data_IF_111884369422
#
_entry.id   IF_111884369422
#
_cell.length_a   1.000
_cell.length_b   1.000
_cell.length_c   1.000
_cell.angle_alpha   90.00
_cell.angle_beta   90.00
_cell.angle_gamma   90.00
#
_symmetry.space_group_name_H-M   'P 1'
#
loop_
_entity.id
_entity.type
_entity.pdbx_description
1 polymer ?
#
# COMPACT_ATOMS: atom_id res chain seq x y z
N UNK A 1 28.04 -6.54 40.35
CA UNK A 1 28.40 -7.74 39.53
C UNK A 1 27.23 -8.84 39.10
N UNK A 2 26.83 -8.70 37.87
CA UNK A 2 26.33 -9.25 37.22
C UNK A 2 26.12 -11.35 37.75
N UNK A 3 25.08 -11.76 38.59
CA UNK A 3 25.59 -13.47 38.45
C UNK A 3 25.93 -14.19 37.44
N UNK A 4 26.99 -15.40 37.34
CA UNK A 4 27.38 -16.00 36.41
C UNK A 4 25.92 -16.76 35.77
N UNK A 5 24.78 -16.97 36.39
CA UNK A 5 23.69 -17.45 35.96
C UNK A 5 22.57 -16.64 35.37
N UNK A 6 22.64 -15.57 35.58
CA UNK A 6 22.30 -14.44 35.29
C UNK A 6 22.77 -14.21 33.50
N UNK A 7 23.96 -14.10 33.69
CA UNK A 7 24.19 -13.98 32.73
C UNK A 7 24.26 -14.62 31.30
N UNK A 8 24.08 -15.80 31.81
CA UNK A 8 23.90 -16.98 30.71
C UNK A 8 22.75 -17.15 30.65
N UNK A 9 21.71 -16.90 31.39
CA UNK A 9 20.17 -16.41 31.00
C UNK A 9 19.71 -15.59 29.79
N UNK A 10 20.26 -14.09 29.88
CA UNK A 10 20.41 -13.39 29.19
C UNK A 10 21.29 -13.35 27.47
N UNK A 11 22.44 -14.71 27.83
CA UNK A 11 22.83 -14.86 26.66
C UNK A 11 22.06 -15.48 26.00
N UNK A 12 21.10 -17.09 26.48
CA UNK A 12 20.41 -17.68 25.52
C UNK A 12 19.26 -17.20 25.29
N UNK A 13 18.56 -15.87 26.19
CA UNK A 13 17.68 -15.13 25.72
C UNK A 13 17.76 -14.20 24.07
N UNK A 14 19.21 -13.66 24.63
CA UNK A 14 19.38 -13.03 23.42
C UNK A 14 19.98 -13.85 21.79
N UNK A 15 20.45 -14.87 22.06
CA UNK A 15 20.59 -16.20 21.09
C UNK A 15 18.94 -16.62 20.11
N UNK A 16 17.61 -16.57 21.32
CA UNK A 16 16.92 -17.35 20.82
C UNK A 16 16.12 -15.84 19.78
N UNK A 17 15.97 -14.48 20.29
CA UNK A 17 15.51 -12.95 19.58
C UNK A 17 16.50 -12.83 18.12
N UNK A 18 17.69 -13.27 18.87
CA UNK A 18 18.51 -13.32 17.24
C UNK A 18 18.44 -14.35 16.21
N UNK A 19 17.80 -15.74 16.71
CA UNK A 19 17.21 -16.68 15.98
C UNK A 19 15.60 -16.02 15.22
N UNK A 20 14.95 -15.53 15.82
CA UNK A 20 13.87 -15.09 16.08
C UNK A 20 13.61 -13.84 15.05
N UNK A 21 14.57 -12.82 14.62
CA UNK A 21 14.94 -12.24 14.12
C UNK A 21 15.30 -12.81 12.64
N UNK A 22 16.26 -13.46 12.65
CA UNK A 22 16.96 -14.37 11.90
C UNK A 22 15.36 -14.78 10.75
N UNK A 23 14.52 -15.56 11.23
CA UNK A 23 13.24 -16.13 10.45
C UNK A 23 11.94 -15.16 10.59
N UNK A 24 12.33 -14.13 11.14
CA UNK A 24 11.26 -13.16 10.79
C UNK A 24 11.62 -12.45 9.27
N UNK A 25 12.85 -12.24 9.43
CA UNK A 25 13.46 -11.64 8.01
C UNK A 25 13.32 -12.22 6.59
N UNK A 26 13.52 -13.58 7.10
CA UNK A 26 13.14 -14.44 6.21
C UNK A 26 11.94 -14.52 5.81
N UNK A 27 11.38 -14.59 6.39
CA UNK A 27 9.87 -14.48 6.57
C UNK A 27 8.87 -13.15 5.26
N UNK A 28 9.97 -12.38 5.48
CA UNK A 28 9.69 -11.41 5.41
C UNK A 28 10.14 -10.76 4.05
N UNK A 29 11.45 -11.65 3.35
CA UNK A 29 12.00 -11.49 1.99
C UNK A 29 11.19 -12.70 1.13
N UNK A 30 10.33 -13.95 1.69
CA UNK A 30 9.62 -14.95 1.12
C UNK A 30 8.26 -13.93 0.35
N UNK A 31 8.13 -13.31 1.67
CA UNK A 31 6.75 -12.77 1.32
C UNK A 31 6.53 -11.50 0.44
N UNK A 32 7.69 -10.72 0.66
CA UNK A 32 8.02 -9.65 -0.28
C UNK A 32 8.46 -10.11 -2.11
N UNK A 33 9.04 -11.40 -2.27
CA UNK A 33 9.30 -11.92 -3.20
C UNK A 33 8.11 -12.24 -3.81
N UNK A 34 6.97 -13.56 -3.09
CA UNK A 34 5.60 -13.85 -3.52
C UNK A 34 4.90 -12.60 -3.89
N UNK A 35 4.90 -11.50 -2.84
CA UNK A 35 4.27 -10.03 -3.76
C UNK A 35 4.26 -9.17 -4.39
N UNK A 36 5.25 -9.88 -5.33
CA UNK A 36 5.94 -8.76 -6.69
C UNK A 36 7.17 -8.61 -6.57
N UNK A 37 7.93 -8.61 -5.49
CA UNK A 37 9.28 -8.05 -5.38
C UNK A 37 9.76 -6.64 -4.52
N UNK A 38 10.37 -6.09 -4.15
CA UNK A 38 10.52 -4.89 -3.25
C UNK A 38 9.81 -3.98 -3.59
N UNK A 39 9.30 -3.37 -2.93
CA UNK A 39 8.53 -1.95 -2.96
C UNK A 39 9.71 -0.79 -2.57
N UNK A 40 9.74 -0.04 -3.46
CA UNK A 40 10.90 1.62 -2.39
C UNK A 40 9.85 2.31 -1.21
N UNK A 41 10.85 2.81 -0.89
CA UNK A 41 10.30 3.67 0.67
C UNK A 41 9.59 4.81 -0.45
N UNK A 42 8.24 5.29 0.08
CA UNK A 42 7.49 6.21 -0.75
C UNK A 42 6.70 5.34 -1.88
N UNK A 43 6.77 4.69 -2.19
CA UNK A 43 6.28 4.08 -3.20
C UNK A 43 4.77 2.95 -2.69
N UNK A 44 3.74 2.68 -2.97
CA UNK A 44 2.75 1.79 -2.64
C UNK A 44 2.39 1.18 -3.95
N UNK A 45 1.65 0.12 -4.08
CA UNK A 45 0.96 -0.80 -4.58
C UNK A 45 -0.59 -0.10 -5.28
N UNK A 46 -0.25 0.13 -6.26
CA UNK A 46 -1.80 1.42 -6.47
C UNK A 46 -3.34 0.46 -6.41
N UNK A 47 -3.13 -1.17 -6.04
CA UNK A 47 -4.08 -1.86 -5.25
C UNK A 47 -4.34 -1.40 -4.06
N UNK A 48 -3.32 -1.30 -3.18
CA UNK A 48 -3.51 -1.06 -1.72
C UNK A 48 -4.03 0.84 -1.88
N UNK A 49 -3.45 1.23 -2.76
CA UNK A 49 -4.09 2.45 -2.89
C UNK A 49 -5.74 2.85 -3.31
N UNK A 50 -6.11 1.98 -4.09
CA UNK A 50 -7.29 1.56 -5.09
C UNK A 50 -8.30 1.38 -3.46
N UNK A 51 -7.83 0.22 -3.13
CA UNK A 51 -8.39 -0.07 -1.79
C UNK A 51 -8.51 1.09 -0.48
N UNK A 52 -7.60 2.07 -0.15
CA UNK A 52 -7.61 3.19 0.61
C UNK A 52 -8.77 3.86 0.10
N UNK A 53 -8.97 3.88 -1.13
CA UNK A 53 -10.09 5.41 -1.54
C UNK A 53 -11.31 4.49 -1.59
N UNK A 54 -11.46 3.34 -1.66
CA UNK A 54 -12.37 2.74 -2.12
C UNK A 54 -13.49 2.54 -3.74
N UNK A 55 -12.11 2.54 -4.30
CA UNK A 55 -12.38 2.87 -5.79
C UNK A 55 -11.71 1.23 -6.05
N UNK A 56 -11.91 0.90 -7.87
CA UNK A 56 -11.53 -0.06 -7.94
C UNK A 56 -9.93 0.03 -8.59
N UNK A 57 -8.79 -1.10 -8.67
CA UNK A 57 -8.04 -1.18 -9.39
C UNK A 57 -7.63 -0.40 -10.55
N UNK A 58 -8.48 -0.91 -11.53
CA UNK A 58 -8.46 -0.23 -12.85
C UNK A 58 -8.62 1.36 -12.97
N UNK A 59 -9.83 1.72 -11.48
CA UNK A 59 -9.80 3.47 -11.37
C UNK A 59 -8.69 4.12 -11.22
N UNK A 60 -8.16 3.37 -10.14
CA UNK A 60 -6.64 4.09 -9.23
C UNK A 60 -5.93 4.11 -11.06
N UNK A 61 -5.64 3.23 -11.43
CA UNK A 61 -4.85 3.26 -12.94
C UNK A 61 -4.84 4.30 -14.01
N UNK A 62 -6.32 4.64 -13.72
CA UNK A 62 -7.21 5.39 -15.25
C UNK A 62 -6.65 6.95 -13.95
N UNK A 63 -7.01 7.21 -12.64
CA UNK A 63 -6.47 8.27 -12.16
C UNK A 63 -5.12 8.58 -12.49
N UNK A 64 -4.19 7.40 -12.32
CA UNK A 64 -3.13 7.87 -11.93
C UNK A 64 -2.32 8.65 -13.64
N UNK A 65 -2.61 7.57 -13.94
CA UNK A 65 -2.37 7.86 -15.73
C UNK A 65 -2.94 9.35 -16.02
N UNK A 66 -4.46 9.46 -15.91
CA UNK A 66 -4.97 11.18 -15.79
C UNK A 66 -4.42 12.27 -15.30
N UNK A 67 -3.79 11.90 -14.64
CA UNK A 67 -3.11 13.00 -13.54
C UNK A 67 -1.71 13.16 -13.54
N UNK A 68 -1.36 12.45 -14.05
CA UNK A 68 0.39 12.22 -14.53
C UNK A 68 1.30 11.75 -12.87
N UNK A 69 1.04 11.00 -12.40
CA UNK A 69 1.25 10.33 -11.39
C UNK A 69 2.03 8.72 -12.13
N UNK A 70 3.10 8.85 -11.52
CA UNK A 70 4.12 7.66 -12.47
C UNK A 70 3.91 6.55 -11.79
N UNK A 71 3.42 5.63 -13.02
CA UNK A 71 3.21 4.02 -12.80
C UNK A 71 4.75 3.42 -13.29
N UNK A 72 4.72 2.61 -12.32
CA UNK A 72 5.97 1.27 -12.10
C UNK A 72 5.53 0.10 -12.07
N UNK A 73 5.96 -0.46 -13.28
CA UNK A 73 4.98 -2.29 -13.15
C UNK A 73 6.14 -3.02 -12.46
N UNK A 74 5.72 -3.76 -12.10
CA UNK A 74 5.74 -4.16 -10.82
C UNK A 74 6.44 -5.99 -11.63
N UNK A 75 7.18 -6.72 -10.97
CA UNK A 75 7.58 -8.06 -11.98
C UNK A 75 6.77 -9.20 -11.67
N UNK A 76 5.61 -9.50 -10.46
CA UNK A 76 4.71 -10.18 -10.30
C UNK A 76 3.28 -9.47 -11.22
N UNK A 77 3.43 -8.51 -11.86
CA UNK A 77 2.25 -7.95 -12.08
C UNK A 77 1.68 -6.99 -11.36
N UNK A 78 0.43 -5.89 -11.78
CA UNK A 78 0.36 -4.84 -11.31
C UNK A 78 1.36 -3.69 -11.22
N UNK A 79 1.08 -2.50 -10.26
CA UNK A 79 1.73 -1.38 -10.30
C UNK A 79 1.92 -0.69 -9.10
N UNK A 80 3.05 0.22 -9.14
CA UNK A 80 3.13 0.71 -7.81
C UNK A 80 3.08 2.48 -8.28
N UNK A 81 2.95 3.47 -7.35
CA UNK A 81 2.95 4.68 -7.23
C UNK A 81 3.21 4.98 -6.38
N UNK A 82 3.93 6.49 -6.57
CA UNK A 82 4.75 7.37 -5.67
C UNK A 82 3.15 7.49 -4.61
N UNK A 83 2.94 6.92 -3.36
CA UNK A 83 2.05 7.11 -2.33
C UNK A 83 1.54 8.36 -1.99
N UNK A 84 1.98 9.18 -1.53
CA UNK A 84 1.61 10.78 -1.27
C UNK A 84 1.17 11.52 -2.22
N UNK A 85 2.33 11.63 -3.65
CA UNK A 85 1.45 12.34 -4.75
C UNK A 85 0.44 11.38 -5.51
N UNK A 86 -0.29 10.34 -4.99
CA UNK A 86 -1.32 9.60 -5.03
C UNK A 86 -2.17 9.97 -4.79
N UNK A 87 -1.85 9.70 -2.90
CA UNK A 87 -2.90 10.54 -2.17
C UNK A 87 -3.73 11.60 -2.21
N UNK A 88 -2.82 12.41 -2.45
CA UNK A 88 -3.02 13.90 -2.46
C UNK A 88 -3.87 14.00 -4.02
N UNK A 89 -3.70 13.71 -5.51
CA UNK A 89 -4.67 13.67 -6.13
C UNK A 89 -5.70 13.49 -6.03
N UNK A 90 -5.67 11.96 -5.61
CA UNK A 90 -6.85 10.78 -5.73
C UNK A 90 -8.04 11.67 -4.56
N UNK A 91 -7.64 12.27 -3.54
CA UNK A 91 -8.34 13.27 -2.75
C UNK A 91 -9.07 14.83 -3.66
N UNK A 92 -8.49 14.82 -4.44
CA UNK A 92 -8.74 16.15 -4.99
C UNK A 92 -10.02 15.55 -6.26
N UNK A 93 -9.17 14.62 -7.02
CA UNK A 93 -10.14 14.34 -7.76
C UNK A 93 -11.50 13.68 -7.35
N UNK A 94 -11.40 12.80 -6.46
CA UNK A 94 -12.74 12.01 -5.76
C UNK A 94 -13.48 12.96 -5.32
N UNK A 95 -12.74 13.80 -4.16
CA UNK A 95 -13.91 15.13 -3.67
C UNK A 95 -14.84 16.03 -4.35
N UNK A 96 -14.15 15.94 -5.72
CA UNK A 96 -14.49 16.87 -6.90
C UNK A 96 -15.50 15.90 -7.65
N UNK A 97 -16.00 14.85 -7.20
CA UNK A 97 -16.79 13.43 -8.06
C UNK A 97 -18.16 14.25 -7.83
N UNK A 98 -18.47 13.82 -8.62
CA UNK A 98 -20.51 14.31 -8.46
C UNK A 98 -21.35 12.71 -8.55
N UNK A 99 -22.20 12.65 -7.85
CA UNK A 99 -22.87 11.20 -7.79
C UNK A 99 -24.62 11.94 -7.73
N UNK A 100 -25.27 11.22 -8.38
CA UNK A 100 -27.10 11.51 -7.99
C UNK A 100 -27.63 10.34 -7.21
N UNK A 101 -28.01 11.35 -6.05
CA UNK A 101 -28.71 10.71 -4.45
C UNK A 101 -29.28 9.38 -5.23
N UNK A 102 -28.88 8.44 -4.00
CA UNK A 102 -29.52 7.33 -4.27
C UNK A 102 -28.73 6.25 -5.21
N UNK A 103 -27.61 6.65 -6.53
CA UNK A 103 -27.23 6.05 -7.38
C UNK A 103 -25.63 5.52 -6.88
N UNK A 104 -25.30 4.25 -7.08
CA UNK A 104 -24.13 4.01 -6.35
C UNK A 104 -22.92 4.52 -7.38
N UNK A 105 -23.19 5.25 -8.49
CA UNK A 105 -22.31 5.95 -9.19
C UNK A 105 -21.71 6.96 -8.78
N UNK A 106 -20.74 7.42 -8.87
CA UNK A 106 -20.00 8.44 -8.73
C UNK A 106 -19.42 8.92 -10.58
N UNK A 107 -19.24 10.31 -10.73
CA UNK A 107 -18.98 10.64 -12.16
C UNK A 107 -17.98 11.65 -11.61
N UNK A 108 -16.97 11.53 -12.11
CA UNK A 108 -16.04 12.72 -12.94
C UNK A 108 -15.08 13.08 -14.21
N UNK A 109 -14.79 14.40 -14.73
CA UNK A 109 -14.25 13.93 -16.23
C UNK A 109 -13.56 13.76 -16.63
N UNK A 110 -12.31 13.33 -15.57
CA UNK A 110 -11.05 12.78 -15.59
C UNK A 110 -11.07 11.06 -15.56
N UNK A 111 -12.23 10.48 -14.55
CA UNK A 111 -12.53 9.10 -14.28
C UNK A 111 -13.44 8.54 -15.46
N UNK A 112 -14.59 9.34 -15.62
CA UNK A 112 -16.07 8.94 -16.15
C UNK A 112 -16.85 8.85 -14.96
N UNK A 113 -17.71 7.64 -15.24
CA UNK A 113 -18.62 6.90 -14.71
C UNK A 113 -17.51 5.74 -13.42
N UNK A 114 -17.90 5.89 -11.96
CA UNK A 114 -17.04 4.91 -11.23
C UNK A 114 -17.85 4.41 -10.05
N UNK A 115 -17.45 3.10 -9.73
CA UNK A 115 -18.49 2.82 -8.14
C UNK A 115 -17.31 3.53 -7.23
N UNK A 116 -17.57 4.15 -6.00
CA UNK A 116 -16.77 4.12 -4.60
C UNK A 116 -17.42 3.57 -3.65
N UNK A 117 -16.87 3.21 -2.87
CA UNK A 117 -17.39 2.43 -1.54
C UNK A 117 -16.33 3.02 -0.56
N UNK A 118 -17.27 3.61 0.85
CA UNK A 118 -16.63 4.36 2.05
C UNK A 118 -16.21 5.90 1.91
N UNK A 119 -15.97 6.66 2.53
CA UNK A 119 -15.69 8.15 2.97
C UNK A 119 -14.33 8.23 2.28
N UNK A 120 -13.80 9.33 1.35
CA UNK A 120 -12.85 9.68 1.65
C UNK A 120 -11.87 9.60 2.58
N UNK A 121 -10.79 8.90 2.47
CA UNK A 121 -9.68 9.26 4.06
C UNK A 121 -9.52 10.80 4.07
N UNK A 122 -8.96 11.57 5.18
CA UNK A 122 -8.21 12.64 5.53
C UNK A 122 -7.26 13.24 4.44
#
# INVERSE_FOLDING_TARGET
>A
MISLLKFNELENRVDLLVNRVLELEQQVRTLTESQGGYIPPGMAPVATLAAEFGISTKKAEELAKNTGVMLVRMKAGGFIAPDSKFREVARQVLRSAKRKYGSAYWYHPLLGKFQMSGGIPQ
#
